data_IF_923381993922
#
_entry.id   IF_923381993922
#
_cell.length_a   1.000
_cell.length_b   1.000
_cell.length_c   1.000
_cell.angle_alpha   90.00
_cell.angle_beta   90.00
_cell.angle_gamma   90.00
#
_symmetry.space_group_name_H-M   'P 1'
#
loop_
_entity.id
_entity.type
_entity.pdbx_description
1 polymer ?
#
# COMPACT_ATOMS: atom_id res chain seq x y z
N UNK A 1 -8.90 -4.02 -5.34
CA UNK A 1 -9.92 -3.43 -4.22
C UNK A 1 -11.15 -3.07 -4.21
N UNK A 2 -11.75 -4.04 -5.13
CA UNK A 2 -13.27 -3.57 -5.20
C UNK A 2 -13.79 -4.44 -4.85
N UNK A 3 -14.65 -4.03 -3.47
CA UNK A 3 -15.86 -4.98 -2.73
C UNK A 3 -16.17 -3.64 -1.67
N UNK A 4 -17.20 -3.75 -2.19
CA UNK A 4 -18.34 -2.86 -0.81
C UNK A 4 -17.96 -3.47 0.33
N UNK A 5 -17.15 -4.64 0.95
CA UNK A 5 -17.40 -5.05 2.48
C UNK A 5 -16.67 -4.42 3.54
N UNK A 6 -17.23 -4.05 4.87
CA UNK A 6 -16.89 -2.58 5.54
C UNK A 6 -15.79 -3.55 6.40
N UNK A 7 -14.88 -2.72 5.95
CA UNK A 7 -13.32 -3.35 6.72
C UNK A 7 -13.34 -2.70 8.17
N UNK A 8 -13.24 -4.10 8.99
CA UNK A 8 -13.28 -4.01 10.25
C UNK A 8 -11.41 -3.27 10.84
N UNK A 9 -12.02 -2.53 11.40
CA UNK A 9 -11.01 -2.00 12.42
C UNK A 9 -10.68 -2.45 13.28
N UNK A 10 -9.46 -3.61 13.59
CA UNK A 10 -9.15 -3.84 15.27
C UNK A 10 -8.77 -3.23 15.77
N UNK A 11 -8.02 -1.86 15.93
CA UNK A 11 -7.36 -1.33 16.82
C UNK A 11 -7.08 -0.03 16.11
N UNK A 12 -6.36 1.02 17.20
CA UNK A 12 -5.59 2.09 16.35
C UNK A 12 -4.61 2.59 17.42
N UNK A 13 -3.48 3.18 17.27
CA UNK A 13 -2.62 3.51 17.66
C UNK A 13 -1.81 4.98 17.22
N UNK A 14 -1.30 5.72 18.22
CA UNK A 14 -0.95 7.12 18.30
C UNK A 14 0.49 7.11 18.32
N UNK A 15 1.30 7.56 17.39
CA UNK A 15 2.52 7.80 17.91
C UNK A 15 2.71 9.36 17.70
N UNK A 16 3.41 9.85 18.39
CA UNK A 16 3.82 11.49 18.24
C UNK A 16 4.98 11.45 17.93
N UNK A 17 4.99 12.72 16.82
CA UNK A 17 6.41 12.66 16.22
C UNK A 17 6.57 14.76 16.49
N UNK A 18 7.90 14.72 16.57
CA UNK A 18 8.49 16.19 16.69
C UNK A 18 7.62 17.16 15.65
N UNK A 19 6.98 16.72 14.48
CA UNK A 19 5.99 17.58 13.93
C UNK A 19 4.50 17.32 13.87
N UNK A 20 3.76 16.19 14.59
CA UNK A 20 2.59 16.15 14.45
C UNK A 20 2.43 14.24 14.94
N UNK A 21 0.97 14.38 15.81
CA UNK A 21 0.24 12.93 16.28
C UNK A 21 0.04 12.18 14.59
N UNK A 22 0.66 11.19 14.38
CA UNK A 22 0.16 9.84 13.29
C UNK A 22 -0.80 9.39 13.70
N UNK A 23 -1.89 8.75 13.81
CA UNK A 23 -3.05 7.44 13.48
C UNK A 23 -2.25 6.58 12.74
N UNK A 24 -2.11 5.43 12.89
CA UNK A 24 -2.48 4.43 12.86
C UNK A 24 -3.44 3.46 13.12
N UNK A 25 -3.81 2.93 11.83
CA UNK A 25 -5.07 2.15 11.77
C UNK A 25 -4.84 0.52 11.82
N UNK A 26 -4.88 -0.42 12.54
CA UNK A 26 -4.70 -1.86 12.39
C UNK A 26 -6.31 -2.82 12.02
N UNK A 27 -5.84 -2.60 10.75
CA UNK A 27 -7.34 -3.86 9.93
C UNK A 27 -7.01 -4.81 9.70
N UNK A 28 -8.19 -5.77 9.58
CA UNK A 28 -8.04 -6.79 9.56
C UNK A 28 -9.24 -6.89 8.03
N UNK A 29 -8.35 -7.19 7.32
CA UNK A 29 -8.55 -7.15 5.84
C UNK A 29 -6.83 -8.41 5.42
N UNK A 30 -8.13 -9.34 4.63
CA UNK A 30 -7.13 -9.22 3.40
C UNK A 30 -6.30 -8.42 2.54
N UNK A 31 -4.92 -8.52 2.66
CA UNK A 31 -4.22 -7.64 2.07
C UNK A 31 -3.83 -8.18 0.72
N UNK A 32 -4.21 -8.15 -0.04
CA UNK A 32 -3.96 -8.74 -1.72
C UNK A 32 -2.85 -7.57 -2.37
N UNK A 33 -2.78 -6.80 -1.59
CA UNK A 33 -1.38 -5.69 -1.79
C UNK A 33 -0.20 -6.41 -0.85
N UNK A 34 -0.42 -7.03 0.32
CA UNK A 34 0.81 -7.52 0.72
C UNK A 34 1.21 -8.57 0.11
N UNK A 35 0.20 -9.69 -0.34
CA UNK A 35 0.74 -10.81 -1.73
C UNK A 35 1.50 -10.41 -3.18
N UNK A 36 0.90 -8.79 -3.37
CA UNK A 36 1.26 -7.81 -4.29
C UNK A 36 2.56 -7.76 -4.39
N UNK A 37 3.41 -7.31 -2.97
CA UNK A 37 4.60 -6.87 -2.67
C UNK A 37 5.62 -7.97 -2.32
N UNK A 38 5.01 -9.13 -1.79
CA UNK A 38 6.19 -10.34 -2.26
C UNK A 38 6.35 -10.58 -3.82
N UNK A 39 5.29 -10.48 -4.53
CA UNK A 39 5.57 -10.73 -6.11
C UNK A 39 6.42 -9.81 -6.44
N UNK A 40 6.09 -8.56 -6.43
CA UNK A 40 6.99 -7.13 -7.11
C UNK A 40 8.41 -7.26 -6.13
N UNK A 41 8.56 -7.70 -5.11
CA UNK A 41 10.08 -8.10 -4.87
C UNK A 41 10.49 -9.24 -5.57
N UNK A 42 9.76 -10.42 -5.80
CA UNK A 42 10.46 -11.45 -6.57
C UNK A 42 10.79 -11.01 -7.72
N UNK A 43 9.84 -10.15 -8.58
CA UNK A 43 10.14 -9.97 -10.05
C UNK A 43 11.24 -8.56 -10.09
N UNK A 44 11.57 -8.19 -9.26
CA UNK A 44 12.52 -7.36 -9.05
C UNK A 44 11.91 -5.94 -9.83
N UNK A 45 10.40 -5.24 -9.43
CA UNK A 45 9.72 -4.74 -9.42
C UNK A 45 9.86 -3.30 -8.63
N UNK A 46 9.47 -1.94 -8.19
CA UNK A 46 9.34 -1.30 -7.17
C UNK A 46 8.14 -0.29 -7.49
N UNK A 47 7.48 0.09 -6.59
CA UNK A 47 6.08 1.04 -6.71
C UNK A 47 6.40 2.56 -6.40
N UNK A 48 7.07 3.62 -7.23
CA UNK A 48 6.76 4.64 -7.32
C UNK A 48 5.36 5.51 -6.95
N UNK A 49 5.13 5.74 -5.12
CA UNK A 49 3.81 6.13 -5.37
C UNK A 49 3.70 7.70 -5.34
N UNK A 50 5.00 8.24 -5.78
CA UNK A 50 4.93 9.66 -5.67
C UNK A 50 4.52 10.07 -7.13
N UNK A 51 4.86 9.32 -8.47
CA UNK A 51 4.32 9.41 -9.30
C UNK A 51 3.30 8.44 -10.16
N UNK A 52 2.89 7.42 -9.17
CA UNK A 52 2.07 6.32 -9.60
C UNK A 52 2.98 5.48 -10.30
N UNK A 53 4.06 5.03 -11.01
CA UNK A 53 5.01 4.56 -11.35
C UNK A 53 5.35 3.13 -11.09
N UNK A 54 4.70 1.85 -11.81
CA UNK A 54 5.85 0.46 -12.07
C UNK A 54 6.52 0.62 -12.36
N UNK A 55 7.84 0.03 -11.75
CA UNK A 55 8.85 0.45 -12.56
C UNK A 55 9.68 -1.16 -12.62
N UNK A 56 10.51 -1.42 -13.60
CA UNK A 56 11.57 -2.90 -13.81
C UNK A 56 12.16 -2.79 -14.60
N UNK A 57 13.84 -2.24 -14.16
CA UNK A 57 15.00 -1.74 -14.95
C UNK A 57 14.64 -0.66 -15.59
N UNK A 58 14.37 -0.85 -17.36
CA UNK A 58 14.11 -0.28 -17.94
C UNK A 58 12.62 0.07 -18.14
N UNK A 59 11.90 -0.78 -17.84
CA UNK A 59 10.41 -0.90 -18.10
C UNK A 59 9.76 -0.14 -16.79
N UNK A 60 9.07 1.08 -17.64
CA UNK A 60 8.24 1.64 -16.56
C UNK A 60 6.93 1.92 -17.03
N UNK A 61 6.01 1.35 -16.55
CA UNK A 61 4.10 1.47 -16.13
C UNK A 61 3.72 2.61 -15.38
N UNK A 62 3.05 2.87 -16.22
CA UNK A 62 1.77 4.20 -15.51
C UNK A 62 0.51 3.70 -15.05
N UNK A 63 0.53 3.23 -13.43
CA UNK A 63 -0.89 3.04 -12.90
C UNK A 63 -1.76 3.79 -13.01
N UNK A 64 -2.74 3.92 -13.39
CA UNK A 64 -4.28 4.61 -14.22
C UNK A 64 -5.05 3.88 -12.93
N UNK A 65 -5.76 4.92 -12.21
CA UNK A 65 -7.46 4.27 -11.27
C UNK A 65 -8.25 4.18 -12.08
N UNK A 66 -9.27 3.54 -12.42
CA UNK A 66 -10.38 3.53 -12.79
C UNK A 66 -11.68 3.59 -11.73
#
# INVERSE_FOLDING_TARGET
FNNNKPVRLLRSTVVSTLFNNITFYILLINTPFLYYLRDIDKLGIYFNNINNLLIKGDIIVLIIYK
#
